data_IF_284766081322
#
_entry.id   IF_284766081322
#
_cell.length_a   1.000
_cell.length_b   1.000
_cell.length_c   1.000
_cell.angle_alpha   90.00
_cell.angle_beta   90.00
_cell.angle_gamma   90.00
#
_symmetry.space_group_name_H-M   'P 1'
#
loop_
_entity.id
_entity.type
_entity.pdbx_description
1 polymer ?
#
# COMPACT_ATOMS: atom_id res chain seq x y z
N UNK A 1 -25.60 -4.58 31.24
CA UNK A 1 -24.27 -4.21 30.79
C UNK A 1 -22.96 -4.99 29.94
N UNK A 2 -23.44 -5.57 29.11
CA UNK A 2 -22.51 -6.25 28.15
C UNK A 2 -22.94 -5.89 26.77
N UNK A 3 -22.10 -5.44 25.69
CA UNK A 3 -22.06 -5.56 24.93
C UNK A 3 -20.91 -4.78 23.93
N UNK A 4 -19.85 -4.64 24.88
CA UNK A 4 -19.04 -3.07 24.22
C UNK A 4 -17.56 -3.90 23.89
N UNK A 5 -17.17 -4.93 24.08
CA UNK A 5 -15.92 -5.49 23.73
C UNK A 5 -15.32 -6.15 22.34
N UNK A 6 -16.99 -6.46 21.58
CA UNK A 6 -16.51 -6.63 20.12
C UNK A 6 -16.51 -5.89 19.20
N UNK A 7 -16.53 -4.33 19.15
CA UNK A 7 -16.85 -4.02 18.19
C UNK A 7 -15.19 -2.84 18.26
N UNK A 8 -14.71 -3.14 19.40
CA UNK A 8 -13.08 -2.58 18.96
C UNK A 8 -12.61 -3.90 17.54
N UNK A 9 -12.92 -4.82 17.47
CA UNK A 9 -12.16 -5.61 16.96
C UNK A 9 -11.76 -5.80 15.58
N UNK A 10 -12.52 -5.03 14.56
CA UNK A 10 -12.45 -5.10 13.13
C UNK A 10 -11.14 -3.97 12.79
N UNK A 11 -10.89 -2.80 13.78
CA UNK A 11 -9.79 -1.55 13.44
C UNK A 11 -8.32 -1.93 13.24
N UNK A 12 -7.91 -2.95 13.32
CA UNK A 12 -6.59 -3.25 13.96
C UNK A 12 -5.92 -4.52 13.33
N UNK A 13 -6.78 -4.99 12.71
CA UNK A 13 -6.31 -6.78 12.09
C UNK A 13 -6.60 -7.02 10.67
N UNK A 14 -6.07 -6.27 9.92
CA UNK A 14 -5.61 -6.90 8.48
C UNK A 14 -4.34 -6.54 8.34
N UNK A 15 -3.39 -6.34 9.07
CA UNK A 15 -1.96 -6.54 8.93
C UNK A 15 -1.98 -7.14 10.28
N UNK A 16 -0.60 -8.17 10.29
CA UNK A 16 0.18 -8.20 11.75
C UNK A 16 0.56 -6.81 11.91
N UNK A 17 1.42 -6.75 12.98
CA UNK A 17 1.75 -5.66 13.49
C UNK A 17 3.09 -5.62 12.82
N UNK A 18 3.62 -6.90 12.41
CA UNK A 18 5.16 -6.52 12.51
C UNK A 18 5.33 -5.96 10.87
N UNK A 19 4.23 -6.72 9.87
CA UNK A 19 4.19 -6.41 8.64
C UNK A 19 3.66 -4.96 8.45
N UNK A 20 3.09 -4.32 9.36
CA UNK A 20 2.33 -2.70 9.39
C UNK A 20 3.79 -1.90 9.68
N UNK A 21 4.73 -2.43 10.72
CA UNK A 21 6.02 -2.46 10.60
C UNK A 21 7.58 -2.35 9.42
N UNK A 22 6.64 -2.97 8.93
CA UNK A 22 8.04 -3.45 7.97
C UNK A 22 7.33 -2.04 6.38
N UNK A 23 6.11 -2.37 6.19
CA UNK A 23 6.01 -1.33 5.37
C UNK A 23 6.31 0.16 5.61
N UNK A 24 5.87 0.51 6.96
CA UNK A 24 6.26 2.32 7.36
C UNK A 24 7.81 2.12 7.17
N UNK A 25 8.77 1.00 7.92
CA UNK A 25 10.22 1.11 7.36
C UNK A 25 10.50 1.38 5.84
N UNK A 26 9.77 0.52 5.23
CA UNK A 26 10.25 0.82 3.48
C UNK A 26 9.81 2.01 2.90
N UNK A 27 8.52 2.60 3.62
CA UNK A 27 8.29 4.27 3.06
C UNK A 27 9.37 5.04 3.33
N UNK A 28 9.62 4.80 4.59
CA UNK A 28 10.53 5.60 5.34
C UNK A 28 11.89 5.83 4.72
N UNK A 29 12.29 4.34 4.75
CA UNK A 29 13.64 4.01 3.15
C UNK A 29 13.79 5.12 2.06
N UNK A 30 11.93 5.48 1.12
CA UNK A 30 12.23 5.52 -0.04
C UNK A 30 11.22 6.67 -0.17
N UNK A 31 11.65 7.79 0.11
CA UNK A 31 10.41 9.36 0.59
C UNK A 31 10.52 9.31 -0.82
N UNK A 32 11.24 9.43 -1.87
CA UNK A 32 11.36 9.64 -2.83
C UNK A 32 10.45 8.85 -3.84
N UNK A 33 9.67 8.21 -3.51
CA UNK A 33 8.82 7.42 -4.41
C UNK A 33 8.08 6.81 -3.97
N UNK A 34 7.68 6.46 -2.60
CA UNK A 34 6.55 6.07 -1.15
C UNK A 34 6.14 7.11 -0.98
N UNK A 35 4.79 7.33 -0.68
CA UNK A 35 4.31 7.69 0.18
C UNK A 35 3.38 7.27 0.93
N UNK A 36 2.74 7.44 2.88
CA UNK A 36 2.00 6.74 2.63
C UNK A 36 1.01 7.79 3.58
N UNK A 37 -0.20 7.50 3.40
CA UNK A 37 -1.65 8.17 4.04
C UNK A 37 -2.20 7.41 5.44
N UNK A 38 -2.90 8.05 6.31
CA UNK A 38 -3.71 7.25 6.67
C UNK A 38 -5.50 8.04 6.67
N UNK A 39 -6.39 7.25 5.80
CA UNK A 39 -7.65 7.56 5.60
C UNK A 39 -8.77 7.25 6.74
N UNK A 40 -9.29 8.00 6.95
CA UNK A 40 -10.44 7.82 8.62
C UNK A 40 -11.51 7.96 7.38
N UNK A 41 -12.08 7.12 8.05
CA UNK A 41 -14.07 6.73 7.47
C UNK A 41 -14.78 6.45 8.69
N UNK A 42 -16.29 7.42 8.99
CA UNK A 42 -17.03 6.86 9.99
C UNK A 42 -18.57 7.64 9.94
N UNK A 43 -19.29 6.13 10.06
CA UNK A 43 -20.49 6.40 9.88
C UNK A 43 -21.17 5.85 11.68
N UNK A 44 -22.16 6.40 11.67
CA UNK A 44 -23.57 5.71 12.67
C UNK A 44 -22.69 5.14 13.87
N UNK A 45 -21.44 5.20 14.24
CA UNK A 45 -20.65 4.46 15.38
C UNK A 45 -19.38 3.78 14.79
N UNK A 46 -19.17 3.44 13.45
CA UNK A 46 -18.29 2.65 12.87
C UNK A 46 -17.33 3.66 12.60
N UNK A 47 -16.12 3.40 12.71
CA UNK A 47 -14.76 4.01 12.21
C UNK A 47 -13.61 3.10 11.68
N UNK A 48 -13.25 3.53 10.71
CA UNK A 48 -12.81 2.42 9.63
C UNK A 48 -11.51 3.40 9.86
N UNK A 49 -10.00 3.07 9.26
CA UNK A 49 -8.78 3.38 9.14
C UNK A 49 -8.06 2.49 8.07
N UNK A 50 -7.88 3.60 6.99
CA UNK A 50 -7.49 2.44 5.68
C UNK A 50 -5.82 3.31 5.82
N UNK A 51 -4.95 2.03 5.90
CA UNK A 51 -3.61 2.80 4.88
C UNK A 51 -3.56 2.84 3.48
N UNK A 52 -3.04 4.12 3.07
CA UNK A 52 -2.96 3.91 2.12
C UNK A 52 -1.67 3.87 1.04
N UNK A 53 -0.80 3.14 1.02
CA UNK A 53 0.77 3.80 0.30
C UNK A 53 0.46 4.29 -0.66
N UNK A 54 1.51 4.81 -1.43
CA UNK A 54 1.13 5.48 -2.80
C UNK A 54 2.73 5.24 -3.35
N UNK A 55 3.25 4.78 -4.27
CA UNK A 55 3.99 4.14 -5.20
C UNK A 55 3.97 5.33 -6.53
N UNK A 56 4.77 6.50 -6.75
CA UNK A 56 4.83 7.55 -7.61
C UNK A 56 6.21 7.68 -8.01
N UNK A 57 6.80 7.35 -9.27
CA UNK A 57 8.35 7.80 -9.73
C UNK A 57 8.15 9.31 -10.24
N UNK A 58 8.86 10.22 -9.46
CA UNK A 58 8.66 11.67 -10.51
C UNK A 58 10.24 11.76 -11.31
N UNK A 59 9.54 11.68 -12.85
CA UNK A 59 10.58 12.13 -13.79
C UNK A 59 10.03 13.87 -14.16
N UNK A 60 11.20 14.14 -14.20
CA UNK A 60 10.90 15.82 -14.42
C UNK A 60 10.68 15.57 -16.01
N UNK A 61 9.79 15.05 -16.95
CA UNK A 61 9.18 14.95 -18.29
C UNK A 61 7.80 14.37 -18.20
N UNK A 62 7.53 14.08 -17.38
CA UNK A 62 6.39 13.50 -17.68
C UNK A 62 5.16 14.64 -16.45
N UNK A 63 4.12 14.52 -17.45
CA UNK A 63 3.27 15.74 -17.55
C UNK A 63 2.47 14.74 -16.16
N UNK A 64 1.71 15.26 -15.21
CA UNK A 64 1.48 14.24 -14.02
C UNK A 64 -0.28 13.73 -14.67
N UNK A 65 -1.13 14.60 -15.51
CA UNK A 65 -2.37 14.25 -16.22
C UNK A 65 -2.21 13.41 -17.77
N UNK A 66 -0.63 13.17 -18.05
CA UNK A 66 -0.28 11.80 -18.78
C UNK A 66 -0.31 10.61 -17.68
N UNK A 67 0.40 10.48 -16.58
CA UNK A 67 -0.11 9.48 -15.84
C UNK A 67 -0.99 8.37 -15.35
N UNK A 68 -1.32 6.92 -15.91
CA UNK A 68 -2.10 6.28 -15.16
C UNK A 68 -2.14 5.72 -14.06
N UNK A 69 -3.00 5.64 -13.59
CA UNK A 69 -3.47 5.32 -12.08
C UNK A 69 -4.03 3.90 -11.54
N UNK A 70 -3.42 3.22 -10.86
CA UNK A 70 -4.33 1.81 -10.64
C UNK A 70 -4.44 2.15 -9.39
N UNK A 71 -5.33 1.29 -8.81
CA UNK A 71 -5.83 0.99 -7.21
C UNK A 71 -5.46 -0.08 -7.23
N UNK A 72 -4.91 -0.69 -6.16
CA UNK A 72 -4.84 -1.86 -5.42
C UNK A 72 -5.34 -2.43 -4.25
N UNK A 73 -6.36 -3.09 -4.17
CA UNK A 73 -7.09 -3.11 -2.43
C UNK A 73 -6.79 -4.49 -1.74
N UNK A 74 -6.07 -4.56 -1.21
CA UNK A 74 -5.67 -5.79 -0.46
C UNK A 74 -6.67 -6.31 0.68
N UNK A 75 -6.44 -7.43 1.71
CA UNK A 75 -6.81 -7.68 2.59
C UNK A 75 -8.33 -7.19 2.83
N UNK A 76 -9.36 -7.32 1.88
CA UNK A 76 -10.55 -6.86 1.87
C UNK A 76 -11.63 -7.85 2.94
N UNK A 77 -11.17 -9.05 3.11
CA UNK A 77 -11.67 -10.19 4.01
C UNK A 77 -10.83 -9.96 5.41
N UNK A 78 -10.94 -10.14 6.18
CA UNK A 78 -10.14 -10.15 7.82
C UNK A 78 -9.34 -11.64 7.80
N UNK A 79 -9.52 -12.43 6.55
CA UNK A 79 -8.97 -14.19 6.78
C UNK A 79 -8.00 -14.26 5.39
N UNK A 80 -7.61 -12.97 4.67
CA UNK A 80 -6.78 -12.80 3.68
C UNK A 80 -5.47 -12.37 4.02
N UNK A 81 -5.02 -12.78 4.68
CA UNK A 81 -3.14 -12.13 5.04
C UNK A 81 -2.19 -12.44 4.15
N UNK A 82 -2.99 -13.53 3.13
CA UNK A 82 -1.77 -13.86 1.67
C UNK A 82 -1.98 -12.39 0.86
N UNK A 83 -3.00 -11.92 1.02
CA UNK A 83 -3.06 -10.78 0.15
C UNK A 83 -2.38 -9.36 0.60
N UNK A 84 -2.33 -9.28 1.98
CA UNK A 84 -1.46 -8.14 2.52
C UNK A 84 -0.06 -8.40 2.62
N UNK A 85 0.54 -9.76 2.11
CA UNK A 85 1.48 -9.99 1.96
C UNK A 85 2.12 -9.94 0.41
N UNK A 86 1.55 -9.92 -0.57
CA UNK A 86 1.59 -10.02 -1.65
C UNK A 86 1.99 -8.67 -1.89
N UNK A 87 0.71 -7.65 -1.14
CA UNK A 87 0.82 -6.23 -1.36
C UNK A 87 2.14 -5.65 -0.96
N UNK A 88 2.69 -5.79 0.17
CA UNK A 88 4.13 -5.61 0.73
C UNK A 88 4.63 -6.01 -0.04
N UNK A 89 5.00 -7.34 -0.58
CA UNK A 89 6.06 -7.78 -1.64
C UNK A 89 6.21 -7.28 -2.67
N UNK A 90 5.06 -6.58 -3.58
CA UNK A 90 4.84 -5.87 -4.23
C UNK A 90 5.39 -4.41 -4.08
N UNK A 91 5.61 -4.06 -3.04
CA UNK A 91 6.22 -2.57 -2.41
C UNK A 91 7.42 -2.80 -2.71
N UNK A 92 7.96 -3.72 -1.88
CA UNK A 92 9.39 -4.59 -1.82
C UNK A 92 10.04 -4.09 -3.59
N UNK A 93 9.68 -4.89 -3.78
CA UNK A 93 9.91 -4.89 -5.63
C UNK A 93 9.83 -3.51 -6.06
N UNK A 94 9.05 -3.14 -6.01
CA UNK A 94 8.56 -1.35 -6.40
C UNK A 94 9.67 -0.37 -5.73
N UNK A 95 10.19 -0.37 -4.27
CA UNK A 95 11.38 0.23 -4.18
C UNK A 95 12.83 -0.16 -4.25
N UNK A 96 12.89 -1.27 -5.53
CA UNK A 96 13.92 -1.85 -5.40
C UNK A 96 14.83 -2.74 -4.24
N UNK A 97 13.79 -2.61 -2.92
CA UNK A 97 14.25 -3.84 -1.91
C UNK A 97 14.64 -5.18 -2.54
N UNK A 98 13.92 -6.10 -3.27
CA UNK A 98 13.70 -7.25 -3.94
C UNK A 98 14.22 -7.13 -5.56
N UNK A 99 15.35 -7.77 -5.63
CA UNK A 99 15.57 -8.02 -7.24
C UNK A 99 14.66 -9.37 -7.80
N UNK A 100 13.89 -8.62 -8.95
CA UNK A 100 13.16 -9.68 -9.67
C UNK A 100 14.69 -10.41 -10.55
N UNK A 101 14.94 -11.18 -10.56
CA UNK A 101 15.80 -11.90 -11.60
C UNK A 101 15.05 -12.68 -13.01
N UNK A 102 13.84 -12.12 -13.02
CA UNK A 102 13.29 -12.76 -14.28
C UNK A 102 12.12 -11.90 -15.20
N UNK A 103 12.29 -10.54 -14.97
CA UNK A 103 11.55 -9.71 -15.95
C UNK A 103 12.62 -8.28 -16.23
N UNK A 104 12.32 -7.83 -17.50
CA UNK A 104 13.12 -7.02 -18.31
C UNK A 104 12.69 -5.87 -17.10
N UNK A 105 13.93 -5.57 -16.63
CA UNK A 105 13.91 -4.25 -15.64
C UNK A 105 13.77 -2.87 -16.62
N UNK A 106 14.18 -2.85 -17.96
CA UNK A 106 14.14 -2.28 -18.41
C UNK A 106 12.85 -1.53 -18.91
N UNK A 107 11.95 -2.24 -19.43
CA UNK A 107 10.69 -2.44 -19.77
C UNK A 107 9.79 -1.81 -18.35
N UNK A 108 9.46 -2.54 -17.62
CA UNK A 108 8.88 -2.21 -16.19
C UNK A 108 9.13 -0.95 -16.06
N UNK A 109 10.55 -0.40 -15.90
CA UNK A 109 10.93 0.57 -14.79
C UNK A 109 10.46 2.20 -16.18
N UNK A 110 10.20 1.96 -17.57
CA UNK A 110 9.66 2.65 -18.38
C UNK A 110 7.77 3.16 -18.16
N UNK A 111 7.30 1.10 -18.18
CA UNK A 111 5.87 1.24 -17.32
C UNK A 111 5.68 2.09 -16.58
N UNK A 112 6.72 2.03 -15.19
CA UNK A 112 6.53 2.61 -13.64
C UNK A 112 6.65 4.29 -13.72
N UNK A 113 7.60 4.79 -14.92
CA UNK A 113 7.50 6.16 -15.05
C UNK A 113 5.97 6.97 -15.30
N UNK A 114 5.30 6.12 -15.59
CA UNK A 114 3.98 6.71 -16.29
C UNK A 114 2.70 5.88 -15.16
N UNK A 115 3.27 5.68 -14.13
CA UNK A 115 2.45 4.82 -13.44
C UNK A 115 2.69 5.40 -11.85
N UNK A 116 0.82 5.80 -11.03
CA UNK A 116 1.19 6.22 -9.95
C UNK A 116 0.36 4.56 -9.54
N UNK A 117 0.53 3.76 -8.44
CA UNK A 117 -0.22 2.64 -7.22
C UNK A 117 -0.54 2.96 -6.39
N UNK A 118 -1.88 2.82 -5.60
CA UNK A 118 -1.95 3.21 -4.30
C UNK A 118 -3.01 1.35 -4.34
N UNK A 119 -1.70 1.51 -2.41
CA UNK A 119 -2.44 0.28 -2.30
C UNK A 119 -3.21 0.50 -0.65
N UNK A 120 -3.86 -0.59 -0.68
CA UNK A 120 -5.04 0.05 0.28
C UNK A 120 -4.89 -1.50 1.00
#
# INVERSE_FOLDING_TARGET
>A
MEAFSLLKCCLVKLFSDALLKEIKVTVVRHPDTLTMETIKAGNKGYVAEILVVTYNRHTEDIDDQSKFRILLSFGQHGRELITSEVAWQLLSILAKERNMQRVDLMFIQKLLDNLVIKVT
#
